data_IF_455274943329
#
_entry.id   IF_455274943329
#
_cell.length_a   1.000
_cell.length_b   1.000
_cell.length_c   1.000
_cell.angle_alpha   90.00
_cell.angle_beta   90.00
_cell.angle_gamma   90.00
#
_symmetry.space_group_name_H-M   'P 1'
#
loop_
_entity.id
_entity.type
_entity.pdbx_description
1 polymer ?
#
# COMPACT_ATOMS: atom_id res chain seq x y z
N UNK A 1 0.53 37.67 50.85
CA UNK A 1 -1.25 37.66 50.97
C UNK A 1 -1.04 37.40 52.13
N UNK A 2 -1.45 38.45 53.43
CA UNK A 2 -2.42 37.62 54.69
C UNK A 2 -2.28 36.68 55.21
N UNK A 3 -0.74 35.96 55.92
CA UNK A 3 -0.84 35.27 57.40
C UNK A 3 -1.61 36.35 58.51
N UNK A 4 -2.20 36.11 59.42
CA UNK A 4 -3.04 36.69 60.94
C UNK A 4 -3.00 36.04 61.53
N UNK A 5 -3.14 35.96 63.14
CA UNK A 5 -2.66 35.27 63.53
C UNK A 5 -3.79 34.77 65.21
N UNK A 6 -3.57 33.79 65.66
CA UNK A 6 -4.10 33.23 66.57
C UNK A 6 -2.94 32.74 67.82
N UNK A 7 -3.63 33.62 68.64
CA UNK A 7 -2.31 34.30 69.65
C UNK A 7 -2.55 33.52 71.08
N UNK A 8 -1.18 32.81 71.65
CA UNK A 8 -0.39 31.40 72.44
C UNK A 8 -1.08 32.21 74.00
N UNK A 9 -1.07 31.34 74.50
CA UNK A 9 -1.43 31.18 76.28
C UNK A 9 -2.68 31.21 76.89
N UNK A 10 -2.89 30.65 78.42
CA UNK A 10 -1.87 29.98 79.11
C UNK A 10 -2.19 28.70 79.25
N UNK A 11 -1.40 27.61 79.41
CA UNK A 11 -1.46 26.02 80.46
C UNK A 11 -2.60 26.47 81.63
N UNK A 12 -3.23 25.97 82.13
CA UNK A 12 -3.65 25.25 83.03
C UNK A 12 -4.37 23.94 83.98
N UNK A 13 -3.54 22.94 84.62
CA UNK A 13 -3.67 21.87 84.65
C UNK A 13 -5.74 21.34 85.18
N UNK A 14 -5.53 20.58 84.91
CA UNK A 14 -6.67 19.53 85.67
C UNK A 14 -5.89 18.41 85.42
N UNK A 15 -5.61 17.71 86.55
CA UNK A 15 -5.83 16.46 87.16
C UNK A 15 -6.89 15.91 87.10
N UNK A 16 -7.81 14.83 86.55
CA UNK A 16 -8.63 14.12 87.37
C UNK A 16 -8.57 12.82 86.72
N UNK A 17 -7.42 12.23 87.84
CA UNK A 17 -7.64 10.26 87.42
C UNK A 17 -8.79 10.19 88.48
N UNK A 18 -9.62 9.83 87.55
CA UNK A 18 -11.01 9.01 88.29
C UNK A 18 -10.80 7.99 89.18
N UNK A 19 -11.05 7.96 90.20
CA UNK A 19 -11.14 6.85 91.29
C UNK A 19 -11.72 5.28 90.85
N UNK A 20 -10.43 4.87 90.23
CA UNK A 20 -11.35 3.08 90.87
C UNK A 20 -11.22 2.51 91.91
N UNK A 21 -12.35 2.94 92.51
CA UNK A 21 -13.22 2.43 94.22
C UNK A 21 -12.42 1.49 94.31
N UNK A 22 -11.33 0.88 95.28
CA UNK A 22 -11.41 -0.40 95.30
C UNK A 22 -12.15 -0.91 96.82
N UNK A 23 -13.55 -1.66 96.22
CA UNK A 23 -14.56 -2.56 97.65
C UNK A 23 -13.48 -2.99 98.31
N UNK A 24 -13.75 -2.86 99.45
CA UNK A 24 -13.58 -4.18 100.70
C UNK A 24 -12.82 -5.31 100.55
N UNK A 25 -11.47 -5.10 100.94
CA UNK A 25 -10.91 -7.17 101.03
C UNK A 25 -11.58 -7.74 101.98
N UNK A 26 -12.29 -8.92 101.23
CA UNK A 26 -12.36 -10.30 101.95
C UNK A 26 -11.60 -10.94 102.26
N UNK A 27 -10.60 -11.78 102.58
CA UNK A 27 -9.78 -12.40 102.94
C UNK A 27 -9.48 -13.53 102.46
N UNK A 28 -9.00 -13.66 101.28
CA UNK A 28 -8.42 -15.48 100.91
C UNK A 28 -7.04 -15.27 100.75
N UNK A 29 -6.38 -16.61 101.54
CA UNK A 29 -4.99 -16.30 101.33
C UNK A 29 -4.04 -16.66 100.38
N UNK A 30 -2.81 -16.81 100.73
CA UNK A 30 -1.31 -16.93 99.46
C UNK A 30 -1.76 -17.69 98.36
N UNK A 31 -1.42 -16.42 97.11
CA UNK A 31 -0.85 -17.35 96.02
C UNK A 31 -0.92 -16.31 94.91
N UNK A 32 0.37 -16.05 94.93
CA UNK A 32 0.46 -15.36 93.51
C UNK A 32 0.74 -14.45 92.26
N UNK A 33 0.98 -13.73 91.53
CA UNK A 33 0.76 -12.49 91.06
C UNK A 33 -0.74 -13.12 90.39
N UNK A 34 -2.03 -12.73 90.29
CA UNK A 34 -3.24 -13.19 89.93
C UNK A 34 -3.58 -12.85 88.71
N UNK A 35 -2.78 -12.50 87.65
CA UNK A 35 -2.13 -13.24 86.03
C UNK A 35 -1.56 -14.18 85.88
N UNK A 36 -1.41 -14.86 86.82
CA UNK A 36 -0.47 -16.45 86.73
C UNK A 36 -1.52 -18.09 87.23
N UNK A 37 -2.48 -17.54 87.49
CA UNK A 37 -3.48 -18.28 88.19
C UNK A 37 -4.10 -19.00 86.68
N UNK A 38 -3.63 -20.00 86.63
CA UNK A 38 -4.20 -20.94 85.30
C UNK A 38 -5.51 -22.10 85.39
N UNK A 39 -6.41 -21.33 86.39
CA UNK A 39 -7.61 -21.96 86.87
C UNK A 39 -8.20 -21.51 85.88
N UNK A 40 -8.51 -20.43 84.61
CA UNK A 40 -9.22 -20.08 83.62
C UNK A 40 -9.04 -20.30 82.35
N UNK A 41 -7.14 -20.12 82.29
CA UNK A 41 -6.55 -20.39 81.10
C UNK A 41 -6.93 -21.58 80.07
N UNK A 42 -7.77 -22.88 80.98
CA UNK A 42 -8.51 -23.63 79.93
C UNK A 42 -9.65 -22.91 79.15
N UNK A 43 -10.43 -22.67 80.12
CA UNK A 43 -12.03 -22.14 79.35
C UNK A 43 -11.57 -20.55 78.38
N UNK A 44 -10.52 -20.06 78.97
CA UNK A 44 -9.70 -18.68 77.26
C UNK A 44 -9.39 -19.26 76.26
N UNK A 45 -8.47 -20.68 76.56
CA UNK A 45 -7.73 -21.56 74.94
C UNK A 45 -9.03 -21.97 74.50
N UNK A 46 -9.97 -22.84 75.35
CA UNK A 46 -11.13 -23.15 74.28
C UNK A 46 -12.26 -22.64 73.84
N UNK A 47 -12.28 -21.02 73.92
CA UNK A 47 -13.37 -20.13 73.43
C UNK A 47 -12.44 -19.67 72.45
N UNK A 48 -10.69 -19.19 72.89
CA UNK A 48 -9.88 -19.09 71.42
C UNK A 48 -9.63 -19.66 70.18
N UNK A 49 -10.17 -21.27 70.80
CA UNK A 49 -9.97 -21.67 69.42
C UNK A 49 -11.29 -22.26 68.94
N UNK A 50 -12.41 -21.85 69.77
CA UNK A 50 -13.67 -21.80 69.14
C UNK A 50 -13.81 -20.77 67.83
N UNK A 51 -13.79 -19.12 68.07
CA UNK A 51 -13.51 -17.98 67.69
C UNK A 51 -12.43 -18.25 66.54
N UNK A 52 -11.01 -18.87 66.87
CA UNK A 52 -10.31 -18.91 65.73
C UNK A 52 -10.79 -20.25 64.70
N UNK A 53 -11.14 -20.98 65.36
CA UNK A 53 -11.61 -21.88 64.12
C UNK A 53 -12.86 -21.42 62.82
N UNK A 54 -13.83 -20.35 63.72
CA UNK A 54 -14.91 -19.89 63.44
C UNK A 54 -14.21 -18.89 62.12
N UNK A 55 -13.24 -18.48 62.43
CA UNK A 55 -12.41 -17.09 61.75
C UNK A 55 -11.97 -18.34 60.43
N UNK A 56 -11.16 -19.20 60.71
CA UNK A 56 -10.33 -20.00 59.87
C UNK A 56 -11.22 -20.83 58.48
N UNK A 57 -12.45 -20.95 59.06
CA UNK A 57 -13.31 -21.71 58.33
C UNK A 57 -14.02 -20.56 57.04
N UNK A 58 -14.29 -19.46 58.02
CA UNK A 58 -14.65 -18.11 57.07
C UNK A 58 -13.76 -17.64 56.22
N UNK A 59 -12.16 -17.99 56.25
CA UNK A 59 -11.22 -17.15 55.24
C UNK A 59 -11.33 -18.09 54.24
N UNK A 60 -11.01 -19.45 54.81
CA UNK A 60 -10.79 -21.00 54.29
C UNK A 60 -12.03 -20.99 53.31
N UNK A 61 -13.20 -20.47 53.49
CA UNK A 61 -14.16 -20.79 52.56
C UNK A 61 -14.42 -19.81 51.65
N UNK A 62 -14.25 -18.37 52.13
CA UNK A 62 -15.08 -17.38 51.03
C UNK A 62 -13.47 -16.72 50.63
N UNK A 63 -12.54 -15.96 52.00
CA UNK A 63 -11.99 -14.80 51.47
C UNK A 63 -10.96 -15.93 50.21
N UNK A 64 -9.97 -16.73 50.58
CA UNK A 64 -9.15 -17.73 49.72
C UNK A 64 -9.85 -18.07 48.07
N UNK A 65 -10.73 -18.65 48.43
CA UNK A 65 -11.71 -18.89 46.90
C UNK A 65 -11.58 -17.26 46.26
N UNK A 66 -12.47 -16.31 46.52
CA UNK A 66 -12.53 -15.28 46.09
C UNK A 66 -11.24 -14.78 45.76
N UNK A 67 -9.79 -14.80 46.35
CA UNK A 67 -8.49 -14.55 45.46
C UNK A 67 -8.24 -15.08 44.52
N UNK A 68 -8.34 -16.48 44.72
CA UNK A 68 -7.25 -17.56 44.01
C UNK A 68 -8.62 -17.00 42.55
N UNK A 69 -9.56 -16.85 42.42
CA UNK A 69 -10.96 -16.43 41.45
C UNK A 69 -10.59 -15.18 40.50
N UNK A 70 -9.93 -14.72 41.23
CA UNK A 70 -9.20 -12.99 40.68
C UNK A 70 -8.00 -13.27 39.87
N UNK A 71 -6.82 -14.13 40.78
CA UNK A 71 -5.80 -14.63 39.73
C UNK A 71 -6.25 -15.28 38.53
N UNK A 72 -6.97 -16.73 38.60
CA UNK A 72 -7.30 -17.18 37.75
C UNK A 72 -7.96 -16.52 36.29
N UNK A 73 -8.77 -15.95 36.61
CA UNK A 73 -9.77 -14.58 35.72
C UNK A 73 -9.05 -13.82 35.23
N UNK A 74 -7.40 -13.20 35.62
CA UNK A 74 -6.79 -11.80 34.84
C UNK A 74 -5.61 -13.03 34.21
N UNK A 75 -5.19 -14.46 34.51
CA UNK A 75 -4.60 -15.06 34.26
C UNK A 75 -5.41 -15.90 32.87
N UNK A 76 -6.48 -15.95 32.72
CA UNK A 76 -7.29 -16.38 31.33
C UNK A 76 -7.44 -15.46 30.97
N UNK A 77 -7.64 -14.01 31.11
CA UNK A 77 -7.81 -13.27 30.34
C UNK A 77 -6.44 -13.25 29.67
N UNK A 78 -5.81 -12.32 29.99
CA UNK A 78 -4.09 -12.22 29.56
C UNK A 78 -3.72 -13.85 28.60
N UNK A 79 -4.28 -14.40 28.75
CA UNK A 79 -4.07 -15.71 27.66
C UNK A 79 -4.88 -15.78 26.72
N UNK A 80 -5.93 -15.60 27.06
CA UNK A 80 -6.65 -15.21 25.87
C UNK A 80 -6.86 -14.04 24.71
N UNK A 81 -6.66 -13.15 25.24
CA UNK A 81 -5.70 -11.59 24.88
C UNK A 81 -4.95 -11.99 23.83
N UNK A 82 -3.44 -12.62 24.37
CA UNK A 82 -2.08 -13.05 23.69
C UNK A 82 -2.88 -14.16 22.40
N UNK A 83 -3.61 -15.12 22.95
CA UNK A 83 -3.80 -15.86 21.89
C UNK A 83 -4.75 -15.13 20.75
N UNK A 84 -5.37 -14.61 21.24
CA UNK A 84 -6.59 -13.74 20.01
C UNK A 84 -5.47 -12.51 19.12
N UNK A 85 -4.23 -11.65 19.98
CA UNK A 85 -3.37 -11.16 19.26
C UNK A 85 -2.31 -12.13 18.39
N UNK A 86 -1.85 -13.04 18.64
CA UNK A 86 -1.53 -13.70 17.79
C UNK A 86 -2.00 -14.58 16.50
N UNK A 87 -2.99 -15.02 16.75
CA UNK A 87 -4.24 -15.16 15.72
C UNK A 87 -4.58 -13.84 14.75
N UNK A 88 -4.54 -12.56 15.12
CA UNK A 88 -4.83 -11.58 14.56
C UNK A 88 -3.59 -11.02 13.81
N UNK A 89 -2.11 -11.24 14.85
CA UNK A 89 -0.67 -11.62 13.82
C UNK A 89 -0.99 -11.84 12.69
N UNK A 90 -1.18 -13.62 12.53
CA UNK A 90 -0.79 -14.42 11.44
C UNK A 90 -1.98 -14.31 10.65
N UNK A 91 -3.02 -13.69 10.98
CA UNK A 91 -3.78 -13.37 9.93
C UNK A 91 -3.61 -12.17 8.99
N UNK A 92 -3.12 -11.05 9.71
CA UNK A 92 -2.76 -9.99 8.93
C UNK A 92 -1.44 -10.36 8.00
N UNK A 93 -0.44 -10.86 9.10
CA UNK A 93 0.85 -12.01 7.81
C UNK A 93 0.28 -12.36 6.88
N UNK A 94 -0.83 -13.38 7.06
CA UNK A 94 -1.41 -14.21 5.82
C UNK A 94 -2.07 -13.07 4.57
N UNK A 95 -2.34 -12.32 5.26
CA UNK A 95 -3.10 -11.30 4.31
C UNK A 95 -2.53 -10.23 3.63
N UNK A 96 -0.88 -9.90 4.49
CA UNK A 96 -0.45 -9.21 3.88
C UNK A 96 0.54 -9.74 2.89
N UNK A 97 0.67 -10.98 2.81
CA UNK A 97 1.97 -12.08 2.12
C UNK A 97 0.85 -12.38 0.91
N UNK A 98 -0.81 -12.46 0.93
CA UNK A 98 -1.59 -12.79 -0.26
C UNK A 98 -1.49 -11.30 -0.87
N UNK A 99 -1.85 -10.24 -0.39
CA UNK A 99 -1.81 -9.04 -1.04
C UNK A 99 -0.57 -8.78 -1.76
N UNK A 100 0.22 -9.11 -1.40
CA UNK A 100 2.10 -8.59 -2.21
C UNK A 100 2.27 -9.56 -3.18
N UNK A 101 1.77 -10.67 -3.01
CA UNK A 101 1.67 -11.86 -3.97
C UNK A 101 0.78 -11.04 -5.30
N UNK A 102 -0.72 -11.01 -4.72
CA UNK A 102 -1.40 -10.33 -5.67
C UNK A 102 -1.09 -9.09 -7.09
N UNK A 103 -0.50 -8.41 -6.07
CA UNK A 103 0.35 -7.06 -6.49
C UNK A 103 1.24 -7.40 -7.53
N UNK A 104 2.37 -8.40 -7.00
CA UNK A 104 2.86 -8.63 -7.90
C UNK A 104 2.73 -9.62 -9.50
N UNK A 105 1.79 -10.21 -8.95
CA UNK A 105 0.62 -10.97 -9.99
C UNK A 105 0.15 -10.13 -10.76
N UNK A 106 -0.02 -8.81 -10.20
CA UNK A 106 -0.79 -7.91 -11.14
C UNK A 106 0.13 -7.30 -12.09
N UNK A 107 0.76 -6.64 -11.35
CA UNK A 107 2.11 -5.87 -12.65
C UNK A 107 2.95 -6.97 -12.84
N UNK A 108 3.12 -8.31 -12.67
CA UNK A 108 3.96 -9.01 -14.11
C UNK A 108 2.99 -8.75 -15.10
N UNK A 109 1.44 -9.40 -14.94
CA UNK A 109 0.19 -8.91 -16.14
C UNK A 109 0.31 -7.78 -16.56
N UNK A 110 0.12 -6.71 -15.96
CA UNK A 110 0.30 -5.52 -16.86
C UNK A 110 1.50 -5.22 -17.35
N UNK A 111 2.79 -5.30 -17.14
CA UNK A 111 3.96 -5.31 -17.94
C UNK A 111 3.97 -6.25 -18.95
N UNK A 112 3.04 -7.39 -19.12
CA UNK A 112 2.98 -8.25 -20.24
C UNK A 112 1.89 -7.98 -21.23
N UNK A 113 0.37 -7.77 -21.01
CA UNK A 113 -0.65 -6.98 -21.33
C UNK A 113 0.85 -5.91 -22.42
N UNK A 114 0.99 -4.75 -21.81
CA UNK A 114 1.89 -3.72 -22.17
C UNK A 114 2.68 -4.31 -23.43
N UNK A 115 3.28 -4.92 -22.85
CA UNK A 115 4.52 -5.83 -23.82
C UNK A 115 4.15 -5.94 -25.31
N UNK A 116 2.93 -7.15 -25.21
CA UNK A 116 1.95 -7.21 -26.31
C UNK A 116 1.39 -6.59 -27.13
N UNK A 117 1.02 -5.64 -26.38
CA UNK A 117 0.54 -4.09 -26.94
C UNK A 117 1.08 -3.77 -27.82
N UNK A 118 2.48 -3.51 -27.07
CA UNK A 118 3.70 -2.61 -28.03
C UNK A 118 3.97 -3.52 -29.35
N UNK A 119 3.66 -4.73 -29.08
CA UNK A 119 4.95 -5.92 -29.88
C UNK A 119 3.34 -5.87 -31.21
N UNK A 120 2.59 -5.52 -31.37
CA UNK A 120 1.17 -5.87 -31.86
C UNK A 120 0.96 -4.25 -32.78
N UNK A 121 1.08 -3.40 -31.71
CA UNK A 121 1.65 -1.83 -32.63
C UNK A 121 2.10 -1.86 -33.32
N UNK A 122 3.67 -2.12 -32.78
CA UNK A 122 4.91 -2.62 -33.71
C UNK A 122 4.53 -3.29 -34.73
N UNK A 123 3.98 -4.54 -34.97
CA UNK A 123 3.48 -5.21 -36.04
C UNK A 123 2.61 -4.47 -37.02
N UNK A 124 1.74 -4.34 -36.77
CA UNK A 124 0.44 -3.56 -37.38
C UNK A 124 1.01 -2.11 -38.25
N UNK A 125 1.96 -1.09 -37.27
CA UNK A 125 2.56 -0.19 -38.23
C UNK A 125 3.46 -1.01 -39.34
N UNK A 126 4.33 -2.13 -39.16
CA UNK A 126 5.49 -2.12 -39.66
C UNK A 126 4.34 -2.81 -41.09
N UNK A 127 3.34 -3.48 -41.10
CA UNK A 127 2.50 -3.89 -42.08
C UNK A 127 1.60 -2.53 -42.97
N UNK A 128 1.30 -1.43 -42.38
CA UNK A 128 0.51 -0.19 -42.82
C UNK A 128 1.89 0.32 -43.61
N UNK A 129 2.93 0.26 -43.06
CA UNK A 129 4.21 1.01 -43.71
C UNK A 129 4.42 0.28 -44.67
N UNK A 130 4.72 -0.76 -44.96
CA UNK A 130 5.01 -1.98 -45.95
C UNK A 130 3.98 -1.70 -47.10
N UNK A 131 2.59 -1.77 -46.87
CA UNK A 131 1.49 -1.58 -47.84
C UNK A 131 1.43 -0.10 -48.12
N UNK A 132 1.83 1.18 -47.88
CA UNK A 132 1.79 2.46 -48.29
C UNK A 132 2.86 2.53 -49.14
N UNK A 133 4.40 1.56 -48.26
CA UNK A 133 5.30 1.75 -49.47
C UNK A 133 5.17 1.13 -51.09
N UNK A 134 3.98 -0.33 -50.80
CA UNK A 134 4.02 -0.75 -52.08
C UNK A 134 3.12 -0.05 -53.03
N UNK A 135 2.15 1.20 -52.52
CA UNK A 135 1.31 2.23 -52.92
C UNK A 135 1.78 3.15 -53.15
N UNK A 136 2.89 4.05 -53.00
CA UNK A 136 3.77 4.58 -53.09
C UNK A 136 4.41 4.62 -54.46
N UNK A 137 5.16 3.11 -54.10
CA UNK A 137 6.06 2.47 -55.46
C UNK A 137 4.98 2.64 -56.90
N UNK A 138 3.76 2.07 -56.93
CA UNK A 138 3.02 2.07 -57.81
C UNK A 138 2.56 3.39 -58.62
N UNK A 139 2.43 4.14 -57.56
CA UNK A 139 2.38 5.75 -57.78
C UNK A 139 3.56 6.31 -58.84
N UNK A 140 4.80 6.33 -57.87
CA UNK A 140 5.80 6.22 -59.27
C UNK A 140 6.08 5.91 -60.12
N UNK A 141 5.62 4.22 -60.34
CA UNK A 141 6.11 4.38 -61.53
C UNK A 141 5.17 4.56 -62.82
N UNK A 142 3.93 4.96 -62.42
CA UNK A 142 2.98 5.57 -63.05
C UNK A 142 3.43 7.05 -63.40
N UNK A 143 3.58 7.54 -62.19
CA UNK A 143 4.46 8.95 -62.90
C UNK A 143 5.65 9.07 -63.54
N UNK A 144 6.68 7.68 -63.40
CA UNK A 144 7.55 7.58 -64.41
C UNK A 144 6.82 7.30 -65.81
N UNK A 145 6.12 6.32 -66.09
CA UNK A 145 5.25 6.07 -67.19
C UNK A 145 4.79 7.50 -68.06
N UNK A 146 4.31 8.30 -67.26
CA UNK A 146 3.28 9.23 -67.58
C UNK A 146 4.58 10.63 -68.05
N UNK A 147 5.97 10.94 -67.21
CA UNK A 147 6.51 11.83 -67.59
C UNK A 147 7.49 11.64 -68.98
N UNK A 148 7.40 10.01 -69.36
CA UNK A 148 8.59 9.32 -70.19
C UNK A 148 7.20 10.05 -71.40
N UNK A 149 5.54 9.23 -71.41
CA UNK A 149 5.08 9.65 -72.18
C UNK A 149 5.03 11.09 -72.62
N UNK A 150 5.18 11.91 -71.76
CA UNK A 150 4.96 13.85 -71.95
C UNK A 150 6.69 13.78 -72.65
N UNK A 151 7.42 13.67 -72.28
CA UNK A 151 9.10 13.60 -73.09
C UNK A 151 9.11 13.16 -74.44
N UNK A 152 8.04 11.88 -74.44
CA UNK A 152 8.31 11.37 -76.04
C UNK A 152 7.68 11.94 -76.79
N UNK A 153 6.40 12.24 -76.74
CA UNK A 153 5.51 13.61 -77.02
C UNK A 153 5.94 14.83 -77.74
N UNK A 154 6.94 15.34 -76.47
CA UNK A 154 7.55 16.40 -76.76
C UNK A 154 8.30 16.55 -77.62
N UNK A 155 8.95 15.49 -77.84
CA UNK A 155 10.10 15.03 -78.55
C UNK A 155 9.69 14.96 -79.99
N UNK A 156 8.72 14.48 -80.23
CA UNK A 156 8.04 14.43 -81.94
C UNK A 156 7.43 15.72 -81.80
N UNK A 157 6.89 16.49 -81.06
CA UNK A 157 6.50 18.04 -81.83
C UNK A 157 8.07 18.72 -82.04
N UNK A 158 8.50 18.36 -81.19
CA UNK A 158 10.30 19.48 -81.91
C UNK A 158 10.74 18.97 -82.84
N UNK A 159 10.62 17.66 -83.40
CA UNK A 159 10.76 16.75 -84.27
C UNK A 159 10.10 17.25 -85.62
N UNK A 160 8.64 17.39 -85.39
CA UNK A 160 7.74 18.11 -86.49
C UNK A 160 7.95 19.91 -86.65
N UNK A 161 8.38 20.54 -85.60
CA UNK A 161 8.41 21.63 -85.38
C UNK A 161 9.62 22.01 -86.70
N UNK A 162 10.66 21.23 -86.49
CA UNK A 162 12.11 20.92 -87.15
C UNK A 162 11.81 20.81 -88.54
N UNK A 163 11.12 19.85 -88.61
CA UNK A 163 10.91 19.51 -90.21
C UNK A 163 10.02 20.13 -90.81
N UNK A 164 9.41 20.80 -90.25
CA UNK A 164 8.53 22.05 -90.95
C UNK A 164 9.17 23.15 -91.39
N UNK A 165 10.48 24.31 -90.14
CA UNK A 165 11.14 24.76 -89.61
C UNK A 165 12.15 24.67 -91.38
N UNK A 166 12.52 23.44 -91.33
CA UNK A 166 13.27 22.69 -92.37
C UNK A 166 12.68 22.62 -93.95
N UNK A 167 12.02 22.36 -93.89
CA UNK A 167 11.34 22.58 -96.01
C UNK A 167 10.86 23.47 -95.84
N UNK A 168 10.54 24.65 -94.92
CA UNK A 168 10.04 26.00 -95.27
C UNK A 168 11.81 26.91 -95.55
N UNK A 169 12.48 26.70 -94.87
CA UNK A 169 13.80 27.33 -95.19
C UNK A 169 14.21 26.80 -96.83
N UNK A 170 14.55 25.55 -96.56
CA UNK A 170 14.71 24.86 -98.23
C UNK A 170 13.83 25.19 -99.02
N UNK A 171 12.79 25.43 -99.16
CA UNK A 171 12.15 25.93 -100.12
C UNK A 171 11.81 27.36 -100.65
N UNK A 172 12.68 28.16 -99.24
CA UNK A 172 12.82 29.41 -99.71
C UNK A 172 14.03 29.94 -100.14
N UNK A 173 15.14 28.92 -99.77
CA UNK A 173 16.11 29.17 -100.61
C UNK A 173 16.54 28.38 -101.99
N UNK A 174 15.90 27.26 -102.76
CA UNK A 174 15.70 26.52 -103.56
C UNK A 174 14.46 26.74 -104.93
N UNK A 175 13.47 27.78 -104.42
CA UNK A 175 12.71 27.72 -104.89
C UNK A 175 11.26 26.69 -104.69
N UNK A 176 11.35 25.28 -104.72
CA UNK A 176 10.81 24.31 -104.73
C UNK A 176 10.66 23.33 -103.28
N UNK A 177 9.37 23.18 -103.31
CA UNK A 177 9.41 22.02 -101.86
C UNK A 177 10.03 20.82 -101.61
N UNK A 178 10.68 20.45 -100.82
CA UNK A 178 11.38 19.23 -100.72
C UNK A 178 10.55 18.33 -99.95
N UNK A 179 9.65 16.88 -100.83
CA UNK A 179 9.37 15.98 -100.13
C UNK A 179 9.23 15.61 -99.25
N UNK A 180 8.17 15.61 -98.22
CA UNK A 180 8.09 15.05 -96.90
C UNK A 180 8.53 13.74 -96.71
N UNK A 181 9.32 12.80 -97.57
CA UNK A 181 9.75 11.29 -97.30
C UNK A 181 12.05 11.99 -97.14
N UNK A 182 12.16 13.07 -97.95
CA UNK A 182 13.82 13.38 -97.93
C UNK A 182 13.88 14.15 -96.59
N UNK A 183 13.00 14.82 -96.26
CA UNK A 183 13.08 15.65 -94.62
C UNK A 183 12.94 14.62 -93.69
N UNK A 184 12.12 13.94 -93.65
CA UNK A 184 12.30 13.06 -92.71
C UNK A 184 13.30 12.03 -92.40
N UNK A 185 13.78 11.74 -93.65
CA UNK A 185 14.71 10.71 -94.10
C UNK A 185 16.26 11.55 -93.36
N UNK A 186 16.16 12.90 -93.50
CA UNK A 186 17.28 13.60 -93.59
C UNK A 186 17.20 13.86 -92.04
N UNK A 187 15.89 14.06 -91.32
CA UNK A 187 15.68 14.01 -89.42
C UNK A 187 16.27 12.74 -89.01
N UNK A 188 15.78 11.22 -90.26
CA UNK A 188 16.52 10.42 -89.49
C UNK A 188 18.27 9.84 -89.45
N UNK A 189 19.00 10.24 -90.33
CA UNK A 189 20.44 10.32 -90.25
C UNK A 189 20.97 11.48 -89.40
N UNK A 190 19.99 12.65 -88.86
CA UNK A 190 20.77 13.44 -87.99
C UNK A 190 20.56 13.20 -86.46
N UNK A 191 19.83 12.19 -86.05
CA UNK A 191 18.94 11.83 -84.53
C UNK A 191 19.72 10.43 -84.39
N UNK A 192 20.80 10.01 -85.65
CA UNK A 192 21.38 8.73 -85.37
C UNK A 192 22.72 8.95 -84.26
#
# INVERSE_FOLDING_TARGET
MATAPEALAPEAAQDVHETVGHAEAEGHGGGGLPQLQFEHWAGQIVWLLLIFAIVYFALAKLFVPKMRGAIDARGSKIAEDLANARALRDEAEAQAKAAAAEMAEARGRAQRTAADAKARAAAESAKRQAAEEAVLNERLEQAETRIRAARDKAMKNVRTIAGDTAAAITEKLTGEAPTREDVDAALGQAAA
#
